data_IF_667908351883
#
_entry.id   IF_667908351883
#
_cell.length_a   1.000
_cell.length_b   1.000
_cell.length_c   1.000
_cell.angle_alpha   90.00
_cell.angle_beta   90.00
_cell.angle_gamma   90.00
#
_symmetry.space_group_name_H-M   'P 1'
#
loop_
_entity.id
_entity.type
_entity.pdbx_description
1 polymer ?
#
# COMPACT_ATOMS: atom_id res chain seq x y z
N UNK A 1 -10.84 -10.67 -11.27
CA UNK A 1 -10.60 -11.42 -10.17
C UNK A 1 -11.37 -13.12 -10.20
N UNK A 2 -11.15 -14.01 -10.90
CA UNK A 2 -11.71 -15.04 -10.81
C UNK A 2 -10.91 -15.99 -9.33
N UNK A 3 -12.43 -16.62 -8.27
CA UNK A 3 -11.89 -17.33 -6.85
C UNK A 3 -11.49 -18.60 -7.49
N UNK A 4 -10.49 -18.93 -6.64
CA UNK A 4 -9.42 -19.89 -7.02
C UNK A 4 -10.04 -21.33 -6.29
N UNK A 5 -11.06 -21.37 -5.02
CA UNK A 5 -11.37 -22.00 -4.47
C UNK A 5 -12.97 -21.88 -3.85
N UNK A 6 -14.08 -22.12 -4.27
CA UNK A 6 -15.76 -22.08 -3.57
C UNK A 6 -15.46 -22.64 -2.82
N UNK A 7 -16.29 -21.71 -1.47
CA UNK A 7 -16.42 -23.04 -0.02
C UNK A 7 -18.25 -23.16 -0.07
N UNK A 8 -18.15 -24.17 0.78
CA UNK A 8 -19.70 -24.74 0.60
C UNK A 8 -21.05 -24.09 1.72
N UNK A 9 -20.36 -22.83 2.40
CA UNK A 9 -21.20 -22.21 3.80
C UNK A 9 -22.06 -21.43 2.83
N UNK A 10 -22.93 -20.42 3.77
CA UNK A 10 -23.87 -19.25 2.75
C UNK A 10 -23.78 -18.30 3.99
N UNK A 11 -23.44 -17.09 3.72
CA UNK A 11 -23.25 -15.68 4.80
C UNK A 11 -22.77 -14.43 4.36
N UNK A 12 -22.56 -13.62 5.63
CA UNK A 12 -21.85 -12.17 5.21
C UNK A 12 -20.25 -12.53 5.56
N UNK A 13 -19.66 -12.10 4.92
CA UNK A 13 -18.15 -11.76 4.53
C UNK A 13 -17.68 -11.10 5.89
N UNK A 14 -16.67 -11.77 6.87
CA UNK A 14 -16.30 -10.67 7.94
C UNK A 14 -14.94 -10.13 7.40
N UNK A 15 -14.78 -9.72 6.18
CA UNK A 15 -13.57 -9.18 5.93
C UNK A 15 -14.33 -8.12 4.54
N UNK A 16 -15.28 -8.00 3.81
CA UNK A 16 -15.86 -7.05 3.20
C UNK A 16 -17.50 -7.22 3.69
N UNK A 17 -17.98 -8.08 3.87
CA UNK A 17 -19.39 -7.57 4.53
C UNK A 17 -20.45 -7.78 3.34
N UNK A 18 -19.40 -8.77 2.31
CA UNK A 18 -20.64 -9.16 1.33
C UNK A 18 -21.37 -10.03 1.68
N UNK A 19 -22.49 -10.88 1.26
CA UNK A 19 -23.30 -12.15 1.16
C UNK A 19 -22.51 -12.80 0.13
N UNK A 20 -22.26 -14.08 0.10
CA UNK A 20 -22.05 -15.55 -0.30
C UNK A 20 -22.74 -16.32 -0.34
N UNK A 21 -23.08 -17.18 -1.53
CA UNK A 21 -23.43 -18.57 -1.53
C UNK A 21 -22.51 -19.81 -1.60
N UNK A 22 -21.24 -19.25 -1.51
CA UNK A 22 -19.66 -19.87 -1.38
C UNK A 22 -18.85 -19.28 -0.61
N UNK A 23 -19.36 -19.19 0.56
CA UNK A 23 -18.39 -18.82 1.57
C UNK A 23 -17.78 -20.02 2.13
N UNK A 24 -16.66 -20.00 2.97
CA UNK A 24 -15.54 -20.51 3.43
C UNK A 24 -15.74 -20.11 4.99
N UNK A 25 -15.96 -21.72 5.76
CA UNK A 25 -15.86 -21.21 7.72
C UNK A 25 -15.30 -20.23 8.09
N UNK A 26 -15.52 -18.89 8.66
CA UNK A 26 -14.89 -18.15 9.49
C UNK A 26 -13.64 -19.01 10.53
N UNK A 27 -12.91 -19.48 9.94
CA UNK A 27 -11.65 -20.01 10.66
C UNK A 27 -10.26 -19.16 10.66
N UNK A 28 -9.60 -18.37 10.94
CA UNK A 28 -8.39 -17.74 10.97
C UNK A 28 -7.02 -18.52 11.99
N UNK A 29 -5.99 -18.73 11.66
CA UNK A 29 -4.75 -19.39 12.22
C UNK A 29 -4.57 -18.08 13.18
N UNK A 30 -4.27 -18.80 14.81
CA UNK A 30 -4.14 -18.34 15.73
C UNK A 30 -3.16 -17.28 15.87
N UNK A 31 -1.85 -17.29 14.90
CA UNK A 31 -1.40 -16.37 14.42
C UNK A 31 -1.78 -14.94 13.87
N UNK A 32 -2.81 -14.75 13.18
CA UNK A 32 -3.23 -14.13 12.62
C UNK A 32 -3.83 -12.39 13.69
N UNK A 33 -2.97 -11.31 13.43
CA UNK A 33 -2.90 -10.08 14.68
C UNK A 33 -4.20 -9.20 13.81
N UNK A 34 -4.54 -9.38 12.51
CA UNK A 34 -5.04 -8.23 12.14
C UNK A 34 -6.65 -8.58 11.76
N UNK A 35 -7.07 -8.94 13.36
CA UNK A 35 -8.72 -8.75 13.83
C UNK A 35 -8.92 -7.63 14.02
N UNK A 36 -8.54 -6.39 14.37
CA UNK A 36 -8.77 -5.06 14.26
C UNK A 36 -9.70 -4.99 13.15
N UNK A 37 -9.57 -5.06 11.88
CA UNK A 37 -10.19 -4.94 10.52
C UNK A 37 -11.49 -5.66 9.98
N UNK A 38 -11.24 -6.86 11.26
CA UNK A 38 -12.62 -7.67 10.89
C UNK A 38 -13.94 -7.11 11.08
N UNK A 39 -14.91 -7.67 10.67
CA UNK A 39 -16.15 -7.26 10.56
C UNK A 39 -17.48 -7.99 10.92
N UNK A 40 -18.63 -7.44 11.40
CA UNK A 40 -19.11 -8.74 12.08
C UNK A 40 -19.77 -9.78 10.98
N UNK A 41 -19.55 -10.99 10.71
CA UNK A 41 -19.45 -12.10 10.03
C UNK A 41 -19.49 -13.24 10.31
N UNK A 42 -19.89 -13.89 9.34
CA UNK A 42 -19.78 -15.88 9.66
C UNK A 42 -19.09 -16.67 8.94
N UNK A 43 -18.76 -15.49 8.04
CA UNK A 43 -17.88 -16.51 6.74
C UNK A 43 -17.17 -16.01 6.38
N UNK A 44 -16.18 -16.55 5.08
CA UNK A 44 -15.10 -15.65 4.54
C UNK A 44 -15.62 -15.75 3.24
N UNK A 45 -15.80 -14.80 2.62
CA UNK A 45 -16.29 -15.47 0.88
C UNK A 45 -15.01 -15.67 0.10
N UNK A 46 -15.37 -16.11 -1.29
CA UNK A 46 -14.42 -16.87 -2.25
C UNK A 46 -13.04 -15.69 -2.22
N UNK A 47 -13.47 -14.72 -2.45
CA UNK A 47 -12.75 -13.65 -3.01
C UNK A 47 -11.46 -13.22 -1.76
N UNK A 48 -12.17 -12.82 -0.88
CA UNK A 48 -11.03 -12.41 0.03
C UNK A 48 -10.71 -14.00 0.63
N UNK A 49 -10.91 -14.87 1.05
CA UNK A 49 -10.70 -16.14 1.01
C UNK A 49 -9.15 -16.44 0.14
N UNK A 50 -9.57 -15.92 -1.13
CA UNK A 50 -8.06 -16.18 -2.27
C UNK A 50 -7.17 -15.13 -1.65
N UNK A 51 -7.34 -14.07 -1.00
CA UNK A 51 -6.66 -13.03 -0.49
C UNK A 51 -6.00 -13.17 0.65
N UNK A 52 -6.76 -14.19 1.71
CA UNK A 52 -6.04 -14.28 2.77
C UNK A 52 -5.34 -16.19 2.43
N UNK A 53 -5.49 -16.72 1.90
CA UNK A 53 -4.68 -18.05 1.50
C UNK A 53 -3.31 -17.53 0.67
N UNK A 54 -3.27 -17.01 -0.35
CA UNK A 54 -2.12 -16.95 -1.05
C UNK A 54 -1.68 -15.57 -0.17
N UNK A 55 -0.96 -16.35 0.44
CA UNK A 55 0.43 -15.32 0.84
C UNK A 55 1.26 -14.24 0.11
N UNK A 56 1.17 -14.31 -1.19
CA UNK A 56 2.01 -12.96 -2.03
C UNK A 56 1.05 -11.82 -2.05
N UNK A 57 -0.32 -11.97 -1.43
CA UNK A 57 -1.25 -10.77 -1.49
C UNK A 57 -0.94 -10.33 -0.17
N UNK A 58 -0.43 -10.80 1.05
CA UNK A 58 -0.36 -10.09 2.29
C UNK A 58 1.64 -9.38 2.13
N UNK A 59 2.80 -10.57 1.40
CA UNK A 59 3.87 -10.11 1.42
C UNK A 59 4.20 -9.74 0.02
N UNK A 60 4.12 -8.93 -1.06
CA UNK A 60 4.24 -8.33 -1.77
C UNK A 60 3.32 -7.15 -2.23
N UNK A 61 3.58 -6.00 -3.03
CA UNK A 61 2.73 -4.97 -3.56
C UNK A 61 2.19 -5.76 -4.77
N UNK A 62 1.40 -4.58 -5.02
CA UNK A 62 0.05 -5.15 -5.92
C UNK A 62 -0.47 -4.36 -6.70
N UNK A 63 -0.83 -3.89 -7.93
CA UNK A 63 -1.91 -3.54 -8.89
C UNK A 63 -2.63 -4.45 -9.52
N UNK A 64 -4.03 -4.00 -8.46
CA UNK A 64 -5.12 -4.45 -9.27
C UNK A 64 -5.97 -4.00 -9.98
N UNK A 65 -6.33 -4.64 -11.29
CA UNK A 65 -7.31 -3.33 -12.72
C UNK A 65 -7.35 -4.42 -13.10
N UNK A 66 -8.38 -4.09 -14.55
CA UNK A 66 -9.17 -4.90 -15.21
C UNK A 66 -9.16 -6.42 -14.55
N UNK A 67 -9.69 -6.54 -13.42
CA UNK A 67 -9.84 -7.49 -12.70
C UNK A 67 -8.56 -8.71 -12.22
N UNK A 68 -7.79 -8.66 -12.94
CA UNK A 68 -5.80 -8.58 -13.15
C UNK A 68 -5.34 -8.12 -11.81
N UNK A 69 -4.20 -9.53 -11.62
CA UNK A 69 -3.05 -8.74 -10.44
C UNK A 69 -2.01 -8.78 -11.19
N UNK A 70 -1.01 -7.90 -10.51
CA UNK A 70 0.35 -7.61 -11.09
C UNK A 70 0.76 -7.51 -10.15
N UNK A 71 1.52 -8.18 -9.66
CA UNK A 71 2.62 -8.84 -8.04
C UNK A 71 3.96 -7.70 -8.69
N UNK A 72 4.23 -6.60 -7.64
CA UNK A 72 5.70 -5.65 -8.52
C UNK A 72 6.64 -5.65 -6.77
N UNK A 73 7.61 -5.69 -7.62
CA UNK A 73 9.02 -5.12 -7.23
C UNK A 73 8.96 -3.93 -6.15
N UNK A 74 9.68 -3.11 -5.44
CA UNK A 74 9.85 -2.23 -4.94
C UNK A 74 9.45 -0.70 -6.12
N UNK A 75 10.51 -0.99 -6.91
CA UNK A 75 10.64 0.08 -7.73
C UNK A 75 9.57 0.38 -8.81
N UNK A 76 8.77 -0.95 -9.56
CA UNK A 76 7.49 -0.98 -10.21
C UNK A 76 6.44 -0.26 -9.19
N UNK A 77 5.93 -0.66 -8.06
CA UNK A 77 5.27 0.30 -7.07
C UNK A 77 5.17 1.10 -6.69
N UNK A 78 6.55 2.09 -7.09
CA UNK A 78 6.51 3.20 -7.41
C UNK A 78 6.52 4.06 -8.80
N UNK A 79 6.39 3.49 -9.67
CA UNK A 79 6.20 3.19 -10.76
C UNK A 79 4.77 3.34 -11.08
N UNK A 80 4.16 2.48 -10.99
CA UNK A 80 3.09 2.31 -10.88
C UNK A 80 1.83 3.69 -9.86
N UNK A 81 1.98 3.39 -9.01
CA UNK A 81 1.87 4.86 -7.97
C UNK A 81 1.62 6.06 -9.03
N UNK A 82 2.83 6.55 -9.52
CA UNK A 82 3.03 7.50 -10.74
C UNK A 82 2.44 7.70 -12.04
N UNK A 83 2.33 5.94 -12.20
CA UNK A 83 1.65 6.02 -14.08
C UNK A 83 0.04 6.04 -14.03
N UNK A 84 -0.36 6.69 -14.84
CA UNK A 84 -1.87 6.41 -15.04
C UNK A 84 -2.13 5.24 -15.06
N UNK A 85 -3.11 4.99 -14.82
CA UNK A 85 -4.60 3.39 -15.09
C UNK A 85 -5.69 4.00 -15.06
N UNK A 86 -5.97 3.09 -16.05
CA UNK A 86 -7.93 2.90 -16.30
C UNK A 86 -8.15 2.34 -14.84
N UNK A 87 -9.74 3.08 -14.31
CA UNK A 87 -10.25 2.69 -13.26
C UNK A 87 -11.15 1.77 -13.74
N UNK A 88 -11.64 1.24 -12.30
CA UNK A 88 -11.17 0.99 -11.32
C UNK A 88 -10.11 -0.16 -11.13
N UNK A 89 -9.13 0.69 -10.28
CA UNK A 89 -7.70 -0.14 -9.78
C UNK A 89 -7.56 0.33 -8.39
N UNK A 90 -6.55 -0.88 -7.70
CA UNK A 90 -6.50 -0.80 -6.37
C UNK A 90 -4.48 -0.95 -6.73
N UNK A 91 -3.57 -0.04 -5.24
CA UNK A 91 -2.38 -0.26 -5.58
C UNK A 91 -1.78 -0.84 -4.02
N UNK A 92 -1.10 -1.42 -3.50
CA UNK A 92 -0.96 -1.80 -3.04
C UNK A 92 0.58 -2.21 -2.79
N UNK A 93 1.13 -1.50 -1.41
CA UNK A 93 2.29 -1.50 -1.07
C UNK A 93 3.03 -2.46 0.26
N UNK A 94 3.41 -3.25 -0.03
CA UNK A 94 4.06 -4.29 1.29
C UNK A 94 5.34 -3.62 1.90
N UNK A 95 5.87 -3.87 3.13
CA UNK A 95 6.95 -3.02 3.08
C UNK A 95 7.94 -4.21 4.23
N UNK A 96 6.90 -4.50 5.15
CA UNK A 96 7.76 -5.79 5.80
C UNK A 96 6.55 -7.41 5.73
N UNK A 97 5.88 -7.52 4.79
CA UNK A 97 4.89 -8.35 4.11
C UNK A 97 4.59 -9.56 5.85
N UNK A 98 4.34 -8.70 6.52
CA UNK A 98 3.66 -9.49 7.95
C UNK A 98 2.44 -8.60 8.04
N UNK A 99 1.51 -7.91 7.85
CA UNK A 99 0.49 -7.37 8.01
C UNK A 99 -0.14 -7.96 6.86
N UNK A 100 -1.78 -8.20 6.91
CA UNK A 100 -2.54 -8.23 6.05
C UNK A 100 -3.47 -6.75 5.54
N UNK A 101 -2.47 -6.19 5.17
CA UNK A 101 -2.73 -4.83 4.95
C UNK A 101 -3.68 -4.42 3.29
N UNK A 102 -4.36 -5.20 3.02
CA UNK A 102 -4.97 -5.50 1.61
C UNK A 102 -6.32 -5.69 2.22
N UNK A 103 -7.00 -5.63 4.19
CA UNK A 103 -7.71 -5.86 4.66
C UNK A 103 -8.31 -4.07 4.57
N UNK A 104 -7.81 -3.35 4.59
CA UNK A 104 -8.23 -2.11 4.68
C UNK A 104 -9.00 -1.43 3.45
N UNK A 105 -7.66 -1.69 2.55
CA UNK A 105 -8.35 -1.43 1.17
C UNK A 105 -9.52 -1.82 0.82
N UNK A 106 -10.05 -3.01 1.38
CA UNK A 106 -11.75 -2.98 0.34
C UNK A 106 -12.83 -2.33 0.70
N UNK A 107 -12.56 -1.11 1.58
CA UNK A 107 -13.50 -0.22 1.61
C UNK A 107 -13.17 0.94 1.54
N UNK A 108 -11.36 1.48 0.96
CA UNK A 108 -11.27 2.83 0.64
C UNK A 108 -9.85 2.72 -0.41
N UNK A 109 -9.53 1.41 -0.32
CA UNK A 109 -8.45 1.38 -1.43
C UNK A 109 -8.70 1.28 -3.04
N UNK A 110 -9.86 1.42 -3.22
CA UNK A 110 -10.25 1.40 -4.86
C UNK A 110 -10.09 3.20 -5.61
N UNK A 111 -8.88 2.91 -6.45
CA UNK A 111 -9.50 4.30 -7.22
C UNK A 111 -10.34 3.84 -8.12
N UNK A 112 -11.30 5.10 -8.13
CA UNK A 112 -12.43 5.27 -9.02
C UNK A 112 -12.40 6.18 -10.52
N UNK A 113 -11.47 7.13 -10.45
CA UNK A 113 -10.72 8.02 -11.14
C UNK A 113 -9.47 7.90 -11.49
N UNK A 114 -9.24 8.38 -12.63
CA UNK A 114 -7.86 8.66 -13.21
C UNK A 114 -7.85 10.09 -12.13
N UNK A 115 -6.48 10.44 -12.13
CA UNK A 115 -6.09 11.81 -11.85
C UNK A 115 -4.71 12.05 -10.85
N UNK A 116 -4.29 13.28 -10.73
CA UNK A 116 -3.20 13.33 -9.78
C UNK A 116 -3.37 12.94 -8.28
N UNK A 117 -4.38 12.35 -8.03
CA UNK A 117 -4.73 11.98 -6.09
C UNK A 117 -4.78 10.52 -6.64
N UNK A 118 -4.72 10.22 -5.75
CA UNK A 118 -4.21 8.17 -5.77
C UNK A 118 -4.48 7.87 -4.22
N UNK A 119 -5.22 6.89 -4.30
CA UNK A 119 -5.31 6.00 -2.87
C UNK A 119 -4.57 4.71 -2.99
N UNK A 120 -3.35 4.65 -1.79
CA UNK A 120 -2.34 3.16 -1.61
C UNK A 120 -2.88 2.61 -0.70
N UNK A 121 -2.90 1.55 -0.63
CA UNK A 121 -2.73 0.44 0.21
C UNK A 121 -1.43 0.30 0.73
N UNK A 122 -0.94 1.01 2.07
CA UNK A 122 0.20 0.64 3.11
C UNK A 122 0.31 -0.14 4.11
N UNK A 123 1.01 -1.17 4.23
CA UNK A 123 1.71 -2.23 5.08
C UNK A 123 1.96 -1.32 6.25
N UNK A 124 0.71 -1.42 7.38
CA UNK A 124 0.99 -0.80 8.41
C UNK A 124 0.71 0.82 8.85
N UNK A 125 0.10 0.77 7.73
CA UNK A 125 -0.38 2.58 7.61
C UNK A 125 -1.64 2.52 7.26
N UNK A 126 -2.70 1.60 6.52
CA UNK A 126 -4.00 1.51 5.87
C UNK A 126 -3.71 2.24 4.42
N UNK A 127 -5.02 2.50 4.47
CA UNK A 127 -4.78 3.23 2.68
C UNK A 127 -4.29 5.05 2.99
N UNK A 128 -3.93 5.33 1.99
CA UNK A 128 -3.32 6.56 2.30
C UNK A 128 -3.43 7.40 0.72
N UNK A 129 -4.11 8.62 0.80
CA UNK A 129 -4.37 9.49 -0.27
C UNK A 129 -3.29 10.26 -0.62
N UNK A 130 -3.04 10.31 -1.47
CA UNK A 130 -1.39 11.01 -1.94
C UNK A 130 -1.81 11.50 -3.47
N UNK A 131 -0.77 12.69 -3.90
CA UNK A 131 -0.78 13.25 -4.73
C UNK A 131 0.55 13.04 -5.78
N UNK A 132 0.68 12.50 -6.94
CA UNK A 132 1.75 12.31 -7.96
C UNK A 132 2.67 13.27 -7.70
N UNK A 133 2.11 14.74 -8.23
CA UNK A 133 3.56 15.47 -8.07
C UNK A 133 4.05 15.30 -6.74
N UNK A 134 3.28 15.13 -5.39
CA UNK A 134 4.79 15.22 -3.98
C UNK A 134 4.92 14.40 -4.83
N UNK A 135 4.87 12.54 -4.77
CA UNK A 135 5.79 11.83 -4.86
C UNK A 135 6.96 12.34 -5.63
N UNK A 136 6.52 12.89 -6.95
CA UNK A 136 7.67 13.44 -7.85
C UNK A 136 8.58 14.38 -6.88
N UNK A 137 8.16 15.23 -6.42
CA UNK A 137 9.22 16.56 -5.51
C UNK A 137 9.64 15.06 -4.83
N UNK A 138 9.58 14.54 -3.92
CA UNK A 138 9.86 13.76 -3.09
C UNK A 138 11.05 12.88 -3.67
N UNK A 139 11.09 12.19 -4.77
CA UNK A 139 11.83 11.26 -5.41
C UNK A 139 13.16 12.06 -6.02
N UNK A 140 12.48 13.54 -6.24
CA UNK A 140 13.82 14.26 -6.89
C UNK A 140 14.70 14.76 -5.93
N UNK A 141 14.11 14.91 -4.71
CA UNK A 141 14.80 15.05 -3.62
C UNK A 141 15.57 13.72 -3.16
N UNK A 142 15.22 12.60 -3.07
CA UNK A 142 15.72 11.47 -2.42
C UNK A 142 16.89 11.44 -3.65
N UNK A 143 17.33 11.28 -4.76
CA UNK A 143 18.21 11.37 -6.05
C UNK A 143 19.32 12.24 -5.98
N UNK A 144 18.66 13.82 -5.84
CA UNK A 144 19.72 14.52 -5.13
C UNK A 144 20.30 14.22 -4.21
N UNK A 145 19.63 13.83 -2.57
CA UNK A 145 20.77 13.38 -1.67
C UNK A 145 21.12 12.38 -2.05
N UNK A 146 21.06 11.33 -2.52
CA UNK A 146 22.17 9.78 -3.14
C UNK A 146 22.83 10.50 -3.74
N UNK A 147 22.95 11.84 -4.72
CA UNK A 147 23.84 12.15 -5.86
C UNK A 147 24.86 12.84 -4.76
N UNK A 148 24.21 13.25 -3.31
CA UNK A 148 25.83 14.44 -2.87
C UNK A 148 25.80 13.56 -1.71
N UNK A 149 25.52 12.25 -1.53
CA UNK A 149 26.14 10.90 -0.54
C UNK A 149 25.32 11.74 0.58
N UNK A 150 24.00 11.62 0.75
CA UNK A 150 23.59 12.25 1.61
C UNK A 150 22.32 10.95 1.96
N UNK A 151 22.61 10.66 3.51
CA UNK A 151 21.59 8.90 3.36
C UNK A 151 20.34 10.29 3.36
N UNK A 152 19.23 9.43 2.88
CA UNK A 152 17.28 9.73 3.47
C UNK A 152 17.46 10.17 4.51
N UNK A 153 17.96 9.13 5.94
CA UNK A 153 17.24 9.32 7.08
C UNK A 153 18.02 10.70 7.26
N UNK A 154 18.91 11.24 7.44
CA UNK A 154 19.35 12.96 7.31
C UNK A 154 17.64 13.58 7.18
N UNK A 155 17.06 13.37 6.50
CA UNK A 155 16.01 14.06 6.32
C UNK A 155 15.60 13.89 7.85
N UNK A 156 15.38 13.11 8.53
CA UNK A 156 14.78 13.49 10.01
C UNK A 156 15.95 13.68 11.08
N UNK A 157 16.59 13.31 10.83
CA UNK A 157 17.61 13.41 11.59
C UNK A 157 19.24 13.95 10.78
N UNK A 158 19.27 15.44 10.85
CA UNK A 158 19.81 15.71 10.35
C UNK A 158 21.63 15.97 10.89
N UNK A 159 22.52 15.89 11.00
CA UNK A 159 23.88 16.63 11.14
C UNK A 159 24.39 17.76 10.55
N UNK A 160 25.47 18.51 11.21
CA UNK A 160 25.78 19.81 11.03
C UNK A 160 26.51 19.48 9.57
N UNK A 161 27.04 18.33 9.24
CA UNK A 161 28.01 17.79 7.85
C UNK A 161 27.04 17.92 7.08
N UNK A 162 25.73 17.03 7.22
CA UNK A 162 24.56 16.97 6.13
C UNK A 162 24.40 18.16 5.40
N UNK A 163 24.04 19.09 6.50
CA UNK A 163 23.77 20.51 6.27
C UNK A 163 24.48 20.95 5.34
N UNK A 164 26.15 21.01 5.63
CA UNK A 164 26.91 21.64 4.90
C UNK A 164 27.43 21.06 3.81
N UNK A 165 26.98 19.34 3.31
CA UNK A 165 26.95 19.09 2.29
C UNK A 165 25.90 19.93 1.33
N UNK A 166 24.62 20.10 1.27
CA UNK A 166 23.84 20.49 0.33
C UNK A 166 23.22 21.67 0.51
N UNK A 167 24.33 22.35 1.29
CA UNK A 167 24.33 24.01 1.28
C UNK A 167 22.93 24.26 2.02
N UNK A 168 22.93 25.57 3.46
CA UNK A 168 21.83 25.88 3.41
C UNK A 168 20.46 26.61 2.77
N UNK A 169 20.64 26.94 1.79
CA UNK A 169 19.59 26.92 0.78
C UNK A 169 18.52 26.12 0.82
N UNK A 170 19.64 24.97 0.41
CA UNK A 170 19.13 23.53 -0.17
C UNK A 170 18.38 22.95 1.00
N UNK A 171 19.01 22.69 2.11
CA UNK A 171 18.47 22.49 3.06
C UNK A 171 17.67 23.06 3.53
N UNK A 172 17.17 24.46 3.69
CA UNK A 172 15.56 25.05 4.01
C UNK A 172 14.83 24.67 2.99
N UNK A 173 14.80 24.42 1.72
CA UNK A 173 14.06 24.20 0.73
C UNK A 173 13.41 22.55 1.07
N UNK A 174 14.41 21.73 1.29
CA UNK A 174 14.43 20.27 2.32
C UNK A 174 13.10 20.07 2.91
N UNK A 175 13.63 21.08 4.18
CA UNK A 175 12.28 21.19 4.79
C UNK A 175 11.28 21.79 4.81
N UNK A 176 10.79 22.74 3.84
CA UNK A 176 9.60 23.23 3.48
C UNK A 176 8.83 22.15 2.95
N UNK A 177 9.78 21.01 2.18
CA UNK A 177 8.47 19.83 1.33
C UNK A 177 8.09 19.74 2.58
N UNK A 178 6.73 19.69 2.96
CA UNK A 178 6.50 19.65 4.41
C UNK A 178 5.79 18.12 4.22
N UNK A 179 5.90 17.31 4.97
CA UNK A 179 5.40 15.78 5.25
C UNK A 179 5.75 14.75 4.21
N UNK A 180 7.22 14.81 4.76
CA UNK A 180 7.67 13.44 3.97
C UNK A 180 7.04 12.34 5.07
N UNK A 181 6.07 11.31 4.06
CA UNK A 181 5.79 10.66 5.24
C UNK A 181 6.82 9.54 5.33
N UNK A 182 7.09 8.89 6.23
CA UNK A 182 7.98 7.67 7.08
C UNK A 182 7.71 6.97 6.11
N UNK A 183 6.32 6.44 5.30
CA UNK A 183 6.55 5.22 4.17
C UNK A 183 6.96 5.39 2.97
N UNK A 184 7.34 6.58 2.35
CA UNK A 184 7.84 7.32 1.29
C UNK A 184 9.34 6.99 1.24
N UNK A 185 10.31 6.98 2.83
CA UNK A 185 11.52 6.24 2.83
C UNK A 185 11.32 4.55 3.14
N UNK A 186 10.34 4.29 3.07
CA UNK A 186 10.26 2.72 2.95
C UNK A 186 10.56 2.24 1.37
N UNK A 187 9.86 3.04 0.82
CA UNK A 187 9.44 2.82 -0.87
C UNK A 187 10.79 3.51 -1.92
N UNK A 188 11.50 4.43 -1.35
CA UNK A 188 12.76 5.04 -2.05
C UNK A 188 13.88 4.39 -2.16
#
# INVERSE_FOLDING_TARGET
MRPRQLGRERGVCAFCQHYTEHGHRLKLPESFTDYPYLQSGDVICEYCYAFLKDPRYRRRSWLIEAGRVTFLSRREAVESILAEHEPPFAIYVATRGKRHGWIPMIYAGVNWSAGETVNVGLEGYGVLRVERRNIRVILSWAELLKKRRVPLSAITNPSPRHIATLGTQLWRRLQLTKDWPEWLLLIA
#
